data_IF_351216748298
#
_entry.id   IF_351216748298
#
_cell.length_a   1.000
_cell.length_b   1.000
_cell.length_c   1.000
_cell.angle_alpha   90.00
_cell.angle_beta   90.00
_cell.angle_gamma   90.00
#
_symmetry.space_group_name_H-M   'P 1'
#
loop_
_entity.id
_entity.type
_entity.pdbx_description
1 polymer ?
#
# COMPACT_ATOMS: atom_id res chain seq x y z
N UNK A 1 -59.60 24.78 -30.28
CA UNK A 1 -59.50 24.67 -28.95
C UNK A 1 -57.99 24.15 -28.92
N UNK A 2 -57.28 24.64 -28.06
CA UNK A 2 -55.89 24.25 -27.67
C UNK A 2 -54.97 23.81 -28.22
N UNK A 3 -53.99 24.65 -28.03
CA UNK A 3 -52.46 24.54 -28.14
C UNK A 3 -52.14 24.57 -26.55
N UNK A 4 -51.05 23.52 -26.33
CA UNK A 4 -50.27 24.37 -25.98
C UNK A 4 -48.88 23.60 -25.77
N UNK A 5 -47.48 24.30 -26.09
CA UNK A 5 -46.03 23.81 -25.40
C UNK A 5 -45.27 22.53 -25.70
N UNK A 6 -44.29 23.18 -26.25
CA UNK A 6 -42.85 22.77 -26.26
C UNK A 6 -42.37 22.04 -25.49
N UNK A 7 -41.20 20.87 -25.85
CA UNK A 7 -40.13 20.24 -25.43
C UNK A 7 -39.30 19.90 -26.35
N UNK A 8 -38.46 20.22 -27.10
CA UNK A 8 -36.63 20.28 -27.51
C UNK A 8 -35.83 19.55 -26.04
N UNK A 9 -35.52 18.61 -26.53
CA UNK A 9 -34.23 17.77 -25.88
C UNK A 9 -33.29 17.58 -26.29
N UNK A 10 -32.26 18.99 -26.56
CA UNK A 10 -30.94 18.78 -27.46
C UNK A 10 -29.76 18.18 -26.52
N UNK A 11 -29.26 16.85 -26.87
CA UNK A 11 -28.33 16.78 -25.78
C UNK A 11 -27.01 16.73 -26.83
N UNK A 12 -26.29 18.08 -26.25
CA UNK A 12 -25.40 18.72 -26.42
C UNK A 12 -23.98 17.38 -26.24
N UNK A 13 -23.54 17.12 -26.98
CA UNK A 13 -21.84 17.01 -26.78
C UNK A 13 -21.32 18.25 -26.23
N UNK A 14 -20.61 18.00 -25.11
CA UNK A 14 -19.27 19.11 -25.04
C UNK A 14 -18.15 18.26 -24.76
N UNK A 15 -17.39 18.06 -25.96
CA UNK A 15 -15.68 18.04 -25.95
C UNK A 15 -15.08 17.88 -25.09
N UNK A 16 -14.34 16.97 -25.22
CA UNK A 16 -12.94 16.75 -24.55
C UNK A 16 -11.46 17.06 -25.26
N UNK A 17 -11.19 18.91 -25.31
CA UNK A 17 -10.29 18.99 -25.94
C UNK A 17 -8.86 19.16 -25.13
N UNK A 18 -8.09 18.40 -26.15
CA UNK A 18 -6.59 18.88 -26.02
C UNK A 18 -5.69 18.97 -25.11
N UNK A 19 -4.93 17.95 -24.63
CA UNK A 19 -3.07 18.49 -24.89
C UNK A 19 -2.69 17.47 -25.84
N UNK A 20 -1.64 18.37 -26.88
CA UNK A 20 -1.16 18.13 -27.64
C UNK A 20 0.19 18.42 -27.28
N UNK A 21 1.43 17.60 -27.70
CA UNK A 21 2.37 17.76 -27.96
C UNK A 21 3.99 18.49 -27.70
N UNK A 22 4.58 17.86 -26.74
CA UNK A 22 6.07 18.73 -27.07
C UNK A 22 6.71 17.34 -27.79
N UNK A 23 7.61 17.83 -28.99
CA UNK A 23 8.57 16.55 -29.77
C UNK A 23 9.60 15.94 -28.88
N UNK A 24 9.59 14.57 -28.94
CA UNK A 24 10.54 14.07 -28.40
C UNK A 24 11.77 13.23 -29.00
N UNK A 25 12.47 13.72 -30.04
CA UNK A 25 13.21 14.17 -30.56
C UNK A 25 14.45 13.26 -29.72
N UNK A 26 14.32 12.20 -30.06
CA UNK A 26 16.48 11.28 -29.57
C UNK A 26 16.10 9.82 -29.73
N UNK A 27 16.48 9.49 -31.42
CA UNK A 27 16.78 8.10 -31.52
C UNK A 27 17.80 7.46 -31.03
N UNK A 28 18.13 6.45 -30.42
CA UNK A 28 18.91 5.17 -30.73
C UNK A 28 20.06 5.26 -29.39
N UNK A 29 19.99 4.21 -28.47
CA UNK A 29 21.33 3.32 -28.56
C UNK A 29 20.78 2.16 -27.23
N UNK A 30 20.27 0.81 -27.53
CA UNK A 30 20.04 -0.41 -26.90
C UNK A 30 20.84 -0.56 -25.64
N UNK A 31 20.58 -0.79 -24.74
CA UNK A 31 21.21 -1.42 -23.69
C UNK A 31 20.47 -1.71 -22.86
N UNK A 32 20.19 -3.61 -22.05
CA UNK A 32 19.37 -3.91 -21.65
C UNK A 32 20.00 -3.72 -20.14
N UNK A 33 19.20 -3.20 -19.59
CA UNK A 33 19.22 -3.67 -18.34
C UNK A 33 17.79 -3.07 -17.42
N UNK A 34 16.94 -3.69 -17.52
CA UNK A 34 15.33 -3.47 -16.73
C UNK A 34 15.61 -3.70 -15.22
N UNK A 35 16.04 -2.58 -14.90
CA UNK A 35 16.16 -2.64 -13.29
C UNK A 35 14.94 -2.76 -12.88
N UNK A 36 14.29 -3.74 -12.53
CA UNK A 36 12.97 -3.40 -11.44
C UNK A 36 12.70 -2.04 -10.58
N UNK A 37 12.03 -1.66 -10.96
CA UNK A 37 11.45 -0.59 -9.97
C UNK A 37 11.25 -0.60 -8.92
N UNK A 38 12.18 -0.83 -8.06
CA UNK A 38 12.26 -1.23 -6.73
C UNK A 38 11.57 0.27 -6.31
N UNK A 39 10.98 0.18 -5.52
CA UNK A 39 10.12 1.48 -4.49
C UNK A 39 10.98 2.01 -3.54
N UNK A 40 12.11 3.35 -4.45
CA UNK A 40 12.79 3.72 -3.56
C UNK A 40 12.55 4.35 -2.63
N UNK A 41 12.42 3.85 -1.56
CA UNK A 41 12.15 4.80 0.21
C UNK A 41 13.34 3.88 0.51
N UNK A 42 14.48 5.40 0.73
CA UNK A 42 15.70 5.25 0.94
C UNK A 42 15.48 4.82 2.48
N UNK A 43 16.20 4.14 2.79
CA UNK A 43 16.90 3.27 4.18
C UNK A 43 17.61 4.30 4.84
N UNK A 44 17.17 4.94 6.28
CA UNK A 44 18.06 5.05 6.87
C UNK A 44 18.52 3.97 8.03
N UNK A 45 19.47 3.51 8.29
CA UNK A 45 20.20 2.82 9.50
C UNK A 45 20.45 3.45 10.21
N UNK A 46 20.40 2.77 11.66
CA UNK A 46 20.81 3.47 12.94
C UNK A 46 19.35 3.70 13.96
N UNK A 47 18.41 2.82 13.78
CA UNK A 47 17.31 2.61 14.47
C UNK A 47 17.76 1.48 16.23
N UNK A 48 18.96 0.80 16.10
CA UNK A 48 18.90 -0.19 17.14
C UNK A 48 19.27 0.16 18.58
N UNK A 49 19.47 1.86 19.02
CA UNK A 49 19.81 2.18 20.30
C UNK A 49 18.96 2.54 21.21
N UNK A 50 18.02 3.30 20.31
CA UNK A 50 16.83 4.26 20.97
C UNK A 50 15.47 3.06 20.77
N UNK A 51 15.28 1.78 19.91
CA UNK A 51 14.76 0.71 19.84
C UNK A 51 14.89 -0.30 21.17
N UNK A 52 15.86 -0.30 21.61
CA UNK A 52 16.28 -1.02 23.29
C UNK A 52 15.60 -0.68 24.35
N UNK A 53 15.57 1.38 24.33
CA UNK A 53 15.06 2.16 26.18
C UNK A 53 13.48 1.51 25.49
N UNK A 54 12.70 1.54 24.67
CA UNK A 54 11.40 1.35 24.41
C UNK A 54 11.08 0.01 24.64
N UNK A 55 12.06 -1.35 24.75
CA UNK A 55 11.38 -2.77 25.15
C UNK A 55 11.32 -2.82 26.46
N UNK A 56 12.08 -1.98 27.24
CA UNK A 56 12.12 -1.95 28.51
C UNK A 56 11.25 -1.00 29.05
N UNK A 57 10.47 -0.03 28.40
CA UNK A 57 9.76 1.01 29.03
C UNK A 57 8.28 0.26 28.83
N UNK A 58 7.95 -0.65 27.87
CA UNK A 58 6.58 -1.59 27.49
C UNK A 58 6.65 -2.20 29.35
N UNK A 59 7.51 -2.58 29.69
CA UNK A 59 7.36 -3.70 31.21
C UNK A 59 7.23 -2.51 32.16
N UNK A 60 7.50 -1.15 32.20
CA UNK A 60 7.89 -0.32 33.69
C UNK A 60 6.67 0.70 33.86
N UNK A 61 5.24 0.73 33.01
CA UNK A 61 4.47 1.69 33.71
C UNK A 61 3.44 0.84 34.04
N UNK A 62 4.34 0.63 35.80
CA UNK A 62 2.48 1.02 37.19
C UNK A 62 3.78 1.68 37.69
N UNK A 63 3.32 2.22 38.26
CA UNK A 63 3.65 3.50 39.33
C UNK A 63 4.51 4.80 39.08
N UNK A 64 3.75 6.03 39.50
CA UNK A 64 3.84 6.91 39.98
C UNK A 64 5.21 7.49 40.23
N UNK A 65 5.95 9.06 40.53
CA UNK A 65 4.75 10.48 40.43
C UNK A 65 5.93 11.59 40.58
N UNK A 66 5.84 12.72 40.60
CA UNK A 66 6.45 13.89 41.26
C UNK A 66 8.10 13.90 40.99
N UNK A 67 8.15 15.67 40.92
CA UNK A 67 9.06 16.38 40.81
C UNK A 67 10.47 16.81 40.02
N UNK A 68 10.70 17.71 39.92
CA UNK A 68 10.86 18.81 39.96
C UNK A 68 11.50 20.07 38.92
N UNK A 69 11.23 20.94 38.15
CA UNK A 69 11.89 21.91 37.66
C UNK A 69 13.27 22.81 38.11
N UNK A 70 14.02 23.00 37.23
CA UNK A 70 14.68 24.64 37.19
C UNK A 70 14.52 25.23 36.11
N UNK A 71 14.18 25.89 36.63
CA UNK A 71 14.52 27.73 35.48
C UNK A 71 15.63 28.20 35.39
N UNK A 72 15.92 28.47 33.62
CA UNK A 72 17.07 29.47 34.00
C UNK A 72 16.31 30.36 32.92
N UNK A 73 16.63 31.82 33.11
CA UNK A 73 16.15 33.17 32.04
C UNK A 73 17.66 33.69 31.59
N UNK A 74 17.72 34.00 30.57
CA UNK A 74 18.53 34.75 29.89
C UNK A 74 18.00 35.21 28.18
N UNK A 75 17.79 36.77 28.30
CA UNK A 75 17.05 37.46 27.00
C UNK A 75 18.31 37.34 25.94
N UNK A 76 18.34 36.68 24.64
CA UNK A 76 19.11 36.61 23.78
C UNK A 76 18.04 37.61 22.47
N UNK A 77 18.61 38.44 22.57
CA UNK A 77 18.25 39.70 21.01
C UNK A 77 17.74 38.86 19.75
N UNK A 78 16.93 39.93 19.63
CA UNK A 78 16.60 39.26 18.32
C UNK A 78 16.92 39.83 17.40
N UNK A 79 17.55 38.76 16.74
CA UNK A 79 17.43 38.76 15.27
C UNK A 79 16.59 37.65 14.48
N UNK A 80 15.86 38.91 13.62
CA UNK A 80 14.71 38.61 12.75
C UNK A 80 14.75 37.50 12.33
N UNK A 81 14.25 36.62 12.56
CA UNK A 81 14.38 34.95 11.88
C UNK A 81 13.62 34.88 10.93
N UNK A 82 13.59 34.14 9.74
CA UNK A 82 12.71 34.47 8.54
C UNK A 82 11.65 33.51 9.11
N UNK A 83 10.54 33.89 9.17
CA UNK A 83 9.23 33.41 9.97
C UNK A 83 8.95 32.08 10.05
N UNK A 84 9.31 31.70 10.58
CA UNK A 84 9.34 29.96 10.53
C UNK A 84 8.16 29.57 10.84
N UNK A 85 7.75 29.51 9.42
CA UNK A 85 6.08 29.13 9.24
C UNK A 85 5.26 27.88 10.28
N UNK A 86 4.55 28.31 10.66
CA UNK A 86 3.97 27.75 12.04
C UNK A 86 3.73 26.39 11.55
N UNK A 87 4.18 24.87 12.63
CA UNK A 87 3.80 23.61 12.43
C UNK A 87 2.53 23.02 12.81
N UNK A 88 1.98 22.64 11.57
CA UNK A 88 0.34 22.15 12.18
C UNK A 88 0.53 21.36 13.48
N UNK A 89 -0.11 21.79 14.36
CA UNK A 89 -0.76 20.89 15.36
C UNK A 89 -1.85 19.99 15.25
N UNK A 90 -1.35 18.99 15.39
CA UNK A 90 -2.62 17.72 15.33
C UNK A 90 -3.65 17.30 16.52
N UNK A 91 -4.60 17.98 16.46
CA UNK A 91 -5.78 17.84 17.96
C UNK A 91 -5.99 16.57 17.39
N UNK A 92 -7.13 15.77 16.50
CA UNK A 92 -7.61 14.70 16.63
C UNK A 92 -7.56 14.11 14.88
N UNK A 93 -7.26 12.84 15.08
CA UNK A 93 -7.44 11.86 13.62
C UNK A 93 -8.45 10.68 13.96
N UNK A 94 -9.62 11.25 14.99
CA UNK A 94 -10.70 10.34 14.99
C UNK A 94 -11.61 11.15 13.74
N UNK A 95 -12.29 10.55 12.61
CA UNK A 95 -12.80 11.21 11.87
C UNK A 95 -14.71 11.47 12.34
N UNK A 96 -14.44 11.41 13.68
CA UNK A 96 -16.44 11.73 14.69
C UNK A 96 -15.93 12.81 15.08
N UNK A 97 -14.66 13.31 15.33
CA UNK A 97 -14.49 14.07 16.22
C UNK A 97 -13.56 15.30 15.52
N UNK A 98 -14.20 15.52 14.40
CA UNK A 98 -13.35 16.37 13.37
C UNK A 98 -14.12 17.85 13.58
N UNK A 99 -13.07 18.61 13.43
CA UNK A 99 -13.44 20.52 14.31
C UNK A 99 -13.02 21.37 13.19
N UNK A 100 -13.65 22.40 12.70
CA UNK A 100 -13.08 23.67 11.67
C UNK A 100 -11.54 24.17 11.87
N UNK A 101 -10.90 23.68 13.17
CA UNK A 101 -9.91 23.87 13.54
C UNK A 101 -8.71 22.82 12.96
N UNK A 102 -9.16 21.55 12.53
CA UNK A 102 -8.21 20.51 11.68
C UNK A 102 -8.39 20.34 10.65
N UNK A 103 -9.25 21.65 9.57
CA UNK A 103 -8.66 21.69 8.03
C UNK A 103 -7.34 22.39 8.11
N UNK A 104 -6.76 21.61 7.41
CA UNK A 104 -5.44 22.31 6.56
C UNK A 104 -5.16 22.16 5.05
N UNK A 105 -4.67 23.15 4.43
CA UNK A 105 -4.27 23.54 2.97
C UNK A 105 -3.21 22.72 2.92
N UNK A 106 -2.47 21.58 2.61
CA UNK A 106 -1.36 21.62 1.99
C UNK A 106 -0.56 21.77 0.76
N UNK A 107 -1.86 22.20 -0.16
CA UNK A 107 -1.34 21.94 -1.52
C UNK A 107 -0.21 23.30 -1.80
N UNK A 108 0.44 21.96 -2.57
CA UNK A 108 2.13 23.50 -3.64
C UNK A 108 2.93 23.03 -2.82
N UNK A 109 3.16 22.58 -1.41
CA UNK A 109 3.93 21.89 -0.78
C UNK A 109 4.99 20.40 -0.52
N UNK A 110 6.00 20.65 -0.85
CA UNK A 110 6.97 20.02 -0.64
C UNK A 110 6.61 18.63 0.68
N UNK A 111 6.31 19.37 1.88
CA UNK A 111 6.34 18.87 3.37
C UNK A 111 5.64 19.65 3.92
N UNK A 112 4.77 18.84 5.30
CA UNK A 112 4.60 19.77 6.09
C UNK A 112 4.92 19.51 7.44
N UNK A 113 5.52 20.19 8.41
CA UNK A 113 5.68 19.48 9.94
C UNK A 113 4.77 19.94 10.56
N UNK A 114 4.59 18.66 11.36
CA UNK A 114 2.93 17.98 12.09
C UNK A 114 4.20 18.03 13.39
N UNK A 115 3.13 18.10 14.41
CA UNK A 115 3.08 18.65 15.85
C UNK A 115 2.33 17.87 16.79
N UNK A 116 2.71 17.47 17.49
CA UNK A 116 1.90 16.76 18.37
C UNK A 116 1.67 17.31 19.96
N UNK A 117 0.50 17.96 20.78
CA UNK A 117 0.77 18.39 21.70
C UNK A 117 0.25 17.13 22.98
N UNK A 118 0.03 15.58 22.53
CA UNK A 118 -0.06 14.94 23.74
C UNK A 118 1.48 14.55 23.91
N UNK A 119 2.32 14.63 22.90
CA UNK A 119 3.79 14.39 23.03
C UNK A 119 4.50 15.31 22.52
N UNK A 120 5.01 16.69 23.47
CA UNK A 120 5.60 17.48 22.66
C UNK A 120 7.08 17.31 23.32
N UNK A 121 7.34 16.62 23.14
CA UNK A 121 9.00 16.02 23.64
C UNK A 121 9.15 15.12 22.60
N UNK A 122 8.43 14.89 21.67
CA UNK A 122 8.83 14.18 20.34
C UNK A 122 9.54 14.81 18.89
N UNK A 123 9.85 14.44 18.74
CA UNK A 123 10.76 15.14 16.95
C UNK A 123 9.44 15.09 16.33
N UNK A 124 9.27 16.28 15.55
CA UNK A 124 8.19 16.84 14.34
C UNK A 124 8.44 15.85 13.25
N UNK A 125 7.01 15.46 13.00
CA UNK A 125 7.01 14.51 11.88
C UNK A 125 6.94 15.20 10.83
N UNK A 126 7.75 15.12 9.87
CA UNK A 126 7.67 15.88 8.58
C UNK A 126 7.17 14.70 7.62
N UNK A 127 5.72 15.29 6.90
CA UNK A 127 4.81 14.83 6.48
C UNK A 127 5.21 15.44 5.05
N UNK A 128 5.08 14.29 4.22
CA UNK A 128 5.38 14.15 2.33
C UNK A 128 4.66 13.40 1.77
N UNK A 129 4.13 13.91 0.59
CA UNK A 129 3.40 13.53 -0.48
C UNK A 129 3.92 12.30 -1.02
N UNK A 130 4.76 11.82 -1.60
CA UNK A 130 5.25 10.90 -2.38
C UNK A 130 6.90 11.00 -2.40
N UNK A 131 7.97 11.16 -3.30
CA UNK A 131 9.28 11.65 -3.32
C UNK A 131 9.53 13.10 -2.88
N UNK A 132 10.33 13.36 -2.46
CA UNK A 132 11.39 14.07 -1.97
C UNK A 132 11.30 15.82 -2.45
N UNK A 133 10.94 15.25 -3.94
CA UNK A 133 11.24 16.41 -5.17
C UNK A 133 9.25 16.91 -5.54
N UNK A 134 8.65 16.00 -4.96
CA UNK A 134 6.97 15.93 -6.06
C UNK A 134 6.09 16.88 -4.67
N UNK A 135 5.71 17.88 -5.24
CA UNK A 135 4.94 18.87 -4.39
C UNK A 135 3.13 18.05 -4.17
N UNK A 136 2.78 18.32 -2.99
CA UNK A 136 1.25 18.00 -3.22
C UNK A 136 0.87 18.86 -4.21
N UNK A 137 -0.22 18.23 -4.58
CA UNK A 137 -1.11 18.77 -6.01
C UNK A 137 -1.67 20.06 -5.03
N UNK A 138 -2.24 20.98 -6.11
CA UNK A 138 -3.26 21.60 -5.68
C UNK A 138 -4.13 21.38 -5.15
N UNK A 139 -5.33 22.24 -4.63
CA UNK A 139 -6.76 22.02 -4.25
C UNK A 139 -6.70 20.91 -2.83
N UNK A 140 -5.34 20.15 -2.28
CA UNK A 140 -4.98 19.52 -1.28
C UNK A 140 -5.66 20.04 0.09
N UNK A 141 -6.98 20.31 0.46
CA UNK A 141 -7.45 20.62 1.52
C UNK A 141 -7.83 20.11 1.82
N UNK A 142 -8.33 19.96 3.48
CA UNK A 142 -9.03 19.16 4.12
C UNK A 142 -8.27 18.72 5.57
N UNK A 143 -8.96 17.47 5.91
CA UNK A 143 -8.30 16.64 7.05
C UNK A 143 -7.25 15.12 7.49
N UNK A 144 -6.85 15.41 8.15
CA UNK A 144 -5.76 13.95 8.49
C UNK A 144 -6.86 13.15 9.35
N UNK A 145 -6.87 12.03 9.45
CA UNK A 145 -7.63 10.88 9.86
C UNK A 145 -7.59 9.36 9.48
N UNK A 146 -7.32 8.57 10.86
CA UNK A 146 -7.29 7.20 11.01
C UNK A 146 -8.19 6.57 10.29
N UNK A 147 -7.55 5.55 9.56
CA UNK A 147 -8.49 4.54 8.64
C UNK A 147 -8.06 3.45 8.81
N UNK A 148 -9.24 2.12 9.10
CA UNK A 148 -9.34 1.01 9.47
C UNK A 148 -10.26 0.48 8.45
N UNK A 149 -10.07 -0.44 7.27
CA UNK A 149 -11.28 -0.52 6.29
C UNK A 149 -12.00 -1.83 7.66
N UNK A 150 -12.99 -2.15 6.98
CA UNK A 150 -14.41 -2.77 7.95
C UNK A 150 -13.45 -4.78 7.73
N UNK A 151 -14.00 -4.54 8.47
CA UNK A 151 -13.18 -6.12 8.83
C UNK A 151 -12.01 -6.35 8.43
N UNK A 152 -11.20 -5.30 8.95
CA UNK A 152 -9.58 -5.97 8.49
C UNK A 152 -9.02 -5.36 9.59
N UNK A 153 -7.80 -6.31 9.65
CA UNK A 153 -7.14 -6.53 11.14
C UNK A 153 -6.08 -5.38 11.54
N UNK A 154 -6.52 -4.63 12.85
CA UNK A 154 -6.44 -4.02 13.47
C UNK A 154 -4.74 -3.20 13.03
N UNK A 155 -4.18 -4.18 12.71
CA UNK A 155 -2.70 -4.04 12.09
C UNK A 155 -2.51 -3.42 10.98
N UNK A 156 -3.44 -3.43 10.01
CA UNK A 156 -3.41 -2.78 8.51
C UNK A 156 -3.72 -1.56 8.84
N UNK A 157 -4.31 -0.50 9.71
CA UNK A 157 -4.81 0.75 10.31
C UNK A 157 -3.28 1.69 9.17
N UNK A 158 -4.13 3.02 8.97
CA UNK A 158 -3.21 4.18 8.55
C UNK A 158 -4.10 5.09 8.50
N UNK A 159 -2.94 6.07 8.72
CA UNK A 159 -3.29 7.69 8.19
C UNK A 159 -3.56 8.13 6.91
N UNK A 160 -4.55 8.67 6.73
CA UNK A 160 -5.16 8.98 5.53
C UNK A 160 -5.13 10.58 5.37
N UNK A 161 -5.06 11.75 4.69
CA UNK A 161 -5.74 12.69 3.96
C UNK A 161 -6.77 12.58 3.27
N UNK A 162 -8.25 12.78 3.57
CA UNK A 162 -9.39 13.53 3.12
C UNK A 162 -9.01 14.98 2.56
N UNK A 163 -9.26 14.79 1.59
CA UNK A 163 -9.38 16.19 0.51
C UNK A 163 -10.91 16.50 0.64
N UNK A 164 -11.26 18.02 1.41
CA UNK A 164 -12.70 18.12 1.52
C UNK A 164 -13.21 19.64 0.16
N UNK A 165 -13.99 20.17 0.29
CA UNK A 165 -14.64 21.51 -0.80
C UNK A 165 -14.27 22.62 0.58
N UNK A 166 -14.81 22.35 1.73
CA UNK A 166 -14.85 23.25 3.06
C UNK A 166 -13.93 22.82 4.05
N UNK A 167 -14.06 23.48 5.11
CA UNK A 167 -13.63 23.29 6.61
C UNK A 167 -14.63 22.92 7.52
N UNK A 168 -15.51 22.83 6.82
CA UNK A 168 -16.61 22.23 7.56
C UNK A 168 -17.02 20.31 7.69
N UNK A 169 -16.50 19.66 8.94
CA UNK A 169 -16.56 18.27 9.26
C UNK A 169 -17.64 17.63 8.39
N UNK A 170 -18.86 18.19 8.15
CA UNK A 170 -20.30 17.75 7.59
C UNK A 170 -19.76 17.50 6.14
N UNK A 171 -18.71 18.08 5.59
CA UNK A 171 -18.40 17.88 4.23
C UNK A 171 -17.31 16.90 4.36
N UNK A 172 -16.85 15.86 4.90
CA UNK A 172 -15.77 14.57 5.18
C UNK A 172 -16.22 13.81 3.92
N UNK A 173 -17.73 13.37 4.88
CA UNK A 173 -17.82 12.10 4.32
C UNK A 173 -17.94 12.24 2.32
N UNK A 174 -18.46 13.17 1.87
CA UNK A 174 -18.38 13.66 0.60
C UNK A 174 -16.73 14.25 -0.27
N UNK A 175 -15.96 13.89 0.76
CA UNK A 175 -14.66 14.30 0.25
C UNK A 175 -14.06 13.02 -0.66
N UNK A 176 -12.79 13.22 -0.71
CA UNK A 176 -11.69 12.35 -1.46
C UNK A 176 -10.55 12.14 -0.89
N UNK A 177 -10.12 10.52 -0.63
CA UNK A 177 -8.45 10.47 -0.37
C UNK A 177 -7.71 11.44 -1.16
N UNK A 178 -6.89 11.99 -0.97
CA UNK A 178 -5.48 11.87 -1.36
C UNK A 178 -4.89 11.38 -1.70
N UNK A 179 -4.57 11.27 -3.42
CA UNK A 179 -4.19 10.14 -4.00
C UNK A 179 -2.71 10.61 -4.63
N UNK A 180 -2.02 9.73 -4.60
CA UNK A 180 -0.49 9.47 -5.13
C UNK A 180 -0.61 9.17 -6.76
N UNK A 181 0.54 9.87 -7.30
CA UNK A 181 0.49 9.99 -8.71
C UNK A 181 0.22 8.92 -9.32
N UNK A 182 0.55 7.40 -8.71
CA UNK A 182 -0.42 6.37 -9.43
C UNK A 182 -1.48 6.15 -9.01
N UNK A 183 -2.50 6.65 -8.61
CA UNK A 183 -3.66 6.95 -8.21
C UNK A 183 -3.90 5.74 -7.30
N UNK A 184 -2.71 5.52 -5.94
CA UNK A 184 -3.03 5.08 -5.01
C UNK A 184 -3.53 6.06 -3.98
N UNK A 185 -4.19 5.97 -2.81
CA UNK A 185 -4.33 6.47 -1.88
C UNK A 185 -3.46 6.63 -1.13
N UNK A 186 -2.69 7.99 -0.80
CA UNK A 186 -1.55 8.34 -0.13
C UNK A 186 -2.46 7.57 1.63
N UNK A 187 -1.02 7.46 2.41
CA UNK A 187 -1.28 6.37 3.79
C UNK A 187 0.23 6.69 4.55
N UNK A 188 0.10 6.50 5.67
CA UNK A 188 1.03 6.31 6.60
C UNK A 188 0.43 4.94 7.63
N UNK A 189 1.39 4.07 6.88
CA UNK A 189 0.69 2.82 7.47
C UNK A 189 1.40 2.31 8.78
N UNK A 190 0.64 1.57 9.70
CA UNK A 190 0.64 1.73 11.29
C UNK A 190 2.50 0.66 11.47
N UNK A 191 2.50 -0.01 10.28
CA UNK A 191 3.68 -0.53 10.28
C UNK A 191 5.03 0.35 10.34
N UNK A 192 4.94 1.56 9.52
CA UNK A 192 5.91 2.68 9.54
C UNK A 192 5.42 3.47 11.07
N UNK A 193 4.74 3.60 11.53
CA UNK A 193 4.68 4.62 12.52
C UNK A 193 5.07 3.32 13.68
N UNK A 194 4.61 2.28 14.10
CA UNK A 194 5.30 1.45 14.79
C UNK A 194 6.77 1.23 14.66
N UNK A 195 7.68 1.49 13.57
CA UNK A 195 8.67 1.07 13.51
C UNK A 195 9.80 2.13 13.49
N UNK A 196 9.12 2.97 12.51
CA UNK A 196 10.55 4.59 12.91
C UNK A 196 10.56 5.41 14.02
N UNK A 197 11.24 5.47 14.37
CA UNK A 197 11.63 7.03 15.72
C UNK A 197 11.09 8.51 14.94
N UNK A 198 10.74 8.43 13.78
CA UNK A 198 10.41 9.55 13.01
C UNK A 198 8.96 9.46 13.24
N UNK A 199 8.43 8.59 13.77
CA UNK A 199 6.57 8.55 13.49
C UNK A 199 6.17 8.70 15.48
N UNK A 200 6.98 8.87 16.24
CA UNK A 200 7.16 8.78 17.89
C UNK A 200 5.71 9.57 18.52
N UNK A 201 6.14 10.24 17.83
CA UNK A 201 4.76 11.33 18.30
C UNK A 201 3.48 11.16 17.85
N UNK A 202 3.50 10.90 16.69
CA UNK A 202 2.41 9.77 15.61
C UNK A 202 1.31 8.72 16.25
N UNK A 203 3.03 7.62 17.02
CA UNK A 203 2.53 6.88 17.16
C UNK A 203 1.75 7.08 18.91
N UNK A 204 2.35 7.69 19.68
CA UNK A 204 2.02 8.32 21.13
C UNK A 204 0.07 8.77 20.90
N UNK A 205 0.25 9.83 19.45
CA UNK A 205 -1.17 10.33 19.81
C UNK A 205 -2.59 9.41 19.15
N UNK A 206 -1.93 8.30 18.53
CA UNK A 206 -2.66 7.50 17.82
C UNK A 206 -3.15 6.30 18.93
N UNK A 207 -2.32 6.10 20.05
CA UNK A 207 -2.57 5.48 21.55
C UNK A 207 -3.79 5.99 22.22
N UNK A 208 -3.02 7.78 22.96
CA UNK A 208 -3.67 8.49 23.30
C UNK A 208 -5.37 8.82 23.00
N UNK A 209 -5.63 9.04 21.71
CA UNK A 209 -7.08 9.00 21.19
C UNK A 209 -7.67 7.36 21.09
N UNK A 210 -7.09 6.69 21.98
CA UNK A 210 -7.38 5.56 22.26
C UNK A 210 -7.88 4.29 20.63
N UNK A 211 -7.65 4.78 19.56
CA UNK A 211 -7.51 4.52 17.76
C UNK A 211 -6.70 3.58 17.57
N UNK A 212 -5.83 3.08 18.24
CA UNK A 212 -4.90 2.08 18.21
C UNK A 212 -4.34 1.57 19.88
N UNK A 213 -4.08 0.00 19.86
CA UNK A 213 -4.01 -0.25 21.77
C UNK A 213 -2.49 -0.25 21.36
N UNK A 214 -1.79 -0.46 22.91
CA UNK A 214 0.02 -0.84 22.94
C UNK A 214 0.03 -1.75 21.90
N UNK A 215 -0.90 -3.14 22.17
CA UNK A 215 -0.59 -4.02 21.54
C UNK A 215 -0.62 -4.42 20.25
N UNK A 216 -1.05 -3.65 19.63
CA UNK A 216 -1.38 -3.52 18.00
C UNK A 216 -0.17 -2.73 17.53
N UNK A 217 0.24 -1.85 18.18
CA UNK A 217 1.65 -1.07 17.82
C UNK A 217 2.81 -1.96 18.00
N UNK A 218 2.76 -2.88 19.06
CA UNK A 218 3.74 -3.87 19.72
C UNK A 218 3.23 -4.94 18.00
N UNK A 219 2.36 -5.65 17.79
CA UNK A 219 2.50 -6.77 16.91
C UNK A 219 2.55 -6.06 16.00
N UNK A 220 2.46 -4.98 15.38
CA UNK A 220 2.74 -3.97 13.84
C UNK A 220 4.38 -3.71 13.97
N UNK A 221 5.03 -3.65 14.79
CA UNK A 221 6.29 -4.06 15.05
C UNK A 221 6.81 -5.24 14.54
N UNK A 222 6.35 -6.04 15.38
CA UNK A 222 6.75 -7.35 15.23
C UNK A 222 6.89 -8.16 13.84
N UNK A 223 6.00 -7.78 13.11
CA UNK A 223 5.29 -8.72 12.26
C UNK A 223 6.59 -8.26 11.13
N UNK A 224 6.92 -9.43 10.68
CA UNK A 224 8.24 -9.23 10.13
C UNK A 224 8.73 -10.86 8.85
N UNK A 225 8.93 -10.48 7.60
CA UNK A 225 9.33 -12.00 6.38
C UNK A 225 11.00 -12.21 6.50
N UNK A 226 11.58 -13.42 6.53
CA UNK A 226 12.77 -13.10 6.54
C UNK A 226 13.14 -13.70 4.64
N UNK A 227 13.66 -13.26 4.18
CA UNK A 227 14.12 -13.26 2.44
C UNK A 227 15.44 -13.34 2.25
N UNK A 228 16.41 -14.92 2.75
CA UNK A 228 17.87 -15.25 2.48
C UNK A 228 18.44 -14.32 4.20
N UNK A 229 19.48 -13.55 3.68
CA UNK A 229 19.85 -13.03 4.93
C UNK A 229 19.42 -11.78 5.35
N UNK A 230 18.41 -11.35 4.72
CA UNK A 230 17.79 -10.15 4.74
C UNK A 230 16.25 -10.21 5.47
N UNK A 231 15.41 -9.54 6.72
CA UNK A 231 14.13 -9.29 6.86
C UNK A 231 13.57 -8.18 6.41
N UNK A 232 12.55 -8.51 6.07
CA UNK A 232 11.66 -7.30 5.50
C UNK A 232 10.22 -7.22 6.79
N UNK A 233 9.61 -6.25 6.35
CA UNK A 233 8.74 -5.87 6.85
C UNK A 233 7.56 -4.93 5.77
N UNK A 234 6.09 -4.63 6.35
CA UNK A 234 5.59 -4.06 5.63
C UNK A 234 5.31 -2.82 5.74
N UNK A 235 5.39 -1.92 5.23
CA UNK A 235 5.37 -0.55 4.61
C UNK A 235 4.24 0.50 4.22
N UNK A 236 4.41 1.59 3.80
CA UNK A 236 3.23 2.36 3.30
C UNK A 236 3.42 1.85 2.04
N UNK A 237 2.35 1.59 1.15
CA UNK A 237 2.64 1.20 -0.33
C UNK A 237 2.57 -0.31 -0.48
N UNK A 238 3.11 -1.20 0.84
CA UNK A 238 2.80 -2.94 0.60
C UNK A 238 1.26 -2.79 0.44
N UNK A 239 1.41 -4.00 -0.48
CA UNK A 239 -0.17 -4.74 -0.67
C UNK A 239 -0.69 -5.47 0.58
N UNK A 240 -1.39 -4.98 0.93
CA UNK A 240 -1.77 -5.94 2.03
C UNK A 240 -2.84 -6.79 1.71
N UNK A 241 -3.22 -8.07 1.88
CA UNK A 241 -4.18 -9.45 1.84
C UNK A 241 -4.81 -9.63 3.27
N UNK A 242 -5.86 -9.47 3.37
CA UNK A 242 -6.20 -10.31 4.98
C UNK A 242 -7.77 -10.91 4.51
N UNK A 243 -8.17 -11.58 3.51
CA UNK A 243 -9.46 -12.09 3.50
C UNK A 243 -9.80 -12.33 1.81
N UNK A 244 -10.42 -13.70 1.66
CA UNK A 244 -11.04 -14.11 0.05
C UNK A 244 -11.76 -12.95 -0.52
N UNK A 245 -11.69 -13.29 -1.96
CA UNK A 245 -12.88 -12.52 -2.35
C UNK A 245 -11.96 -10.85 -2.10
N UNK A 246 -10.92 -10.55 -1.51
CA UNK A 246 -10.13 -9.06 -1.85
C UNK A 246 -9.67 -8.91 -2.70
N UNK A 247 -9.98 -7.88 -3.98
CA UNK A 247 -10.12 -7.52 -5.08
C UNK A 247 -8.05 -6.54 -4.76
N UNK A 248 -7.21 -7.10 -5.78
CA UNK A 248 -6.18 -6.11 -5.83
C UNK A 248 -5.30 -6.29 -7.26
N UNK A 249 -4.71 -4.96 -7.26
CA UNK A 249 -4.42 -4.64 -8.74
C UNK A 249 -2.95 -5.54 -9.35
N UNK A 250 -2.91 -5.89 -10.07
CA UNK A 250 -1.82 -6.49 -10.63
C UNK A 250 -1.01 -5.94 -11.88
N UNK A 251 0.42 -5.73 -12.14
CA UNK A 251 0.93 -5.28 -13.39
C UNK A 251 1.08 -6.86 -14.30
N UNK A 252 0.83 -6.99 -15.16
CA UNK A 252 0.56 -8.38 -16.28
C UNK A 252 2.21 -8.27 -16.63
N UNK A 253 3.04 -6.86 -17.07
CA UNK A 253 4.41 -7.30 -17.05
C UNK A 253 5.14 -7.54 -15.83
N UNK A 254 4.22 -7.57 -14.84
CA UNK A 254 5.44 -7.83 -13.99
C UNK A 254 5.51 -9.45 -13.31
N UNK A 255 6.92 -9.41 -13.13
CA UNK A 255 7.51 -10.81 -12.84
C UNK A 255 7.27 -11.67 -11.79
N UNK A 256 7.19 -10.57 -10.66
CA UNK A 256 7.13 -10.90 -9.48
C UNK A 256 6.59 -10.53 -8.58
N UNK A 257 4.86 -10.23 -8.58
CA UNK A 257 4.57 -9.60 -7.60
C UNK A 257 4.83 -9.72 -6.05
N UNK A 258 5.24 -9.01 -4.78
CA UNK A 258 5.22 -9.43 -3.84
C UNK A 258 4.37 -8.38 -2.81
N UNK A 259 3.27 -9.32 -1.89
CA UNK A 259 2.30 -8.96 -1.35
C UNK A 259 2.68 -9.60 0.15
N UNK A 260 1.72 -8.88 1.08
CA UNK A 260 1.54 -9.64 2.57
C UNK A 260 0.32 -9.93 3.18
N UNK A 261 0.05 -11.44 3.31
CA UNK A 261 -1.18 -11.81 3.88
C UNK A 261 -1.11 -11.53 5.38
N UNK A 262 -1.91 -10.75 5.88
CA UNK A 262 -1.98 -10.33 7.38
C UNK A 262 -3.37 -11.28 7.50
N UNK A 263 -2.94 -11.63 9.01
CA UNK A 263 -3.97 -12.22 9.97
C UNK A 263 -3.82 -10.94 11.65
N UNK A 264 -4.85 -11.12 12.76
CA UNK A 264 -4.62 -10.39 13.42
C UNK A 264 -3.32 -10.07 14.62
N UNK A 265 -2.65 -11.16 14.52
CA UNK A 265 -0.82 -11.57 15.12
C UNK A 265 0.31 -11.75 14.47
N UNK A 266 -0.27 -12.81 13.14
CA UNK A 266 0.16 -13.17 12.15
C UNK A 266 0.30 -12.33 10.77
N UNK A 267 1.88 -12.40 9.81
CA UNK A 267 1.42 -12.04 8.30
C UNK A 267 2.38 -12.55 7.99
N UNK A 268 2.40 -13.28 6.62
CA UNK A 268 3.35 -13.86 5.71
C UNK A 268 3.88 -12.71 4.63
N UNK A 269 4.90 -12.56 3.49
CA UNK A 269 5.30 -12.50 2.90
C UNK A 269 5.64 -13.52 1.28
N UNK A 270 4.29 -12.98 0.89
CA UNK A 270 4.08 -13.87 -0.49
C UNK A 270 4.57 -13.31 -1.62
N UNK A 271 5.46 -13.87 -2.51
CA UNK A 271 6.31 -13.52 -3.74
C UNK A 271 5.12 -15.00 -4.51
N UNK A 272 4.41 -13.99 -5.42
CA UNK A 272 3.71 -14.92 -6.83
C UNK A 272 4.91 -14.43 -7.86
N UNK A 273 5.73 -15.98 -8.01
CA UNK A 273 6.74 -15.65 -8.95
C UNK A 273 6.32 -16.55 -10.33
N UNK A 274 6.49 -15.72 -11.25
CA UNK A 274 6.08 -16.03 -12.87
C UNK A 274 4.11 -16.04 -13.29
N UNK A 275 3.38 -15.70 -12.44
CA UNK A 275 2.37 -15.52 -12.91
C UNK A 275 1.82 -15.25 -14.57
N UNK A 276 2.33 -14.10 -14.83
CA UNK A 276 2.12 -13.46 -15.86
C UNK A 276 3.59 -13.85 -16.98
N UNK A 277 4.59 -14.99 -16.44
CA UNK A 277 5.64 -14.88 -17.44
C UNK A 277 6.33 -16.32 -17.66
N UNK A 278 6.66 -16.44 -18.34
CA UNK A 278 7.12 -17.77 -18.71
C UNK A 278 8.77 -17.79 -19.38
N UNK A 279 9.56 -19.05 -18.85
CA UNK A 279 10.98 -18.91 -19.77
C UNK A 279 11.15 -19.38 -20.83
N UNK A 280 12.03 -19.09 -21.93
CA UNK A 280 11.78 -19.21 -23.26
C UNK A 280 13.19 -19.29 -23.15
N UNK A 281 14.00 -20.52 -23.84
CA UNK A 281 15.18 -20.66 -24.21
C UNK A 281 15.42 -20.49 -25.71
N UNK A 282 16.17 -19.14 -25.55
CA UNK A 282 16.82 -18.62 -27.00
C UNK A 282 17.88 -18.89 -27.24
N UNK A 283 17.88 -19.76 -28.69
CA UNK A 283 18.96 -19.90 -29.23
C UNK A 283 19.57 -19.09 -30.10
N UNK A 284 20.80 -18.32 -29.50
CA UNK A 284 21.45 -17.16 -29.90
C UNK A 284 22.52 -18.14 -31.79
N UNK A 285 22.98 -17.20 -32.06
CA UNK A 285 23.66 -17.20 -33.42
C UNK A 285 25.26 -18.14 -32.86
N UNK A 286 25.63 -17.92 -31.75
CA UNK A 286 26.62 -18.30 -30.86
C UNK A 286 26.50 -19.94 -30.07
N UNK A 287 25.57 -20.49 -30.24
CA UNK A 287 25.15 -21.70 -29.97
C UNK A 287 25.34 -22.06 -28.39
N UNK A 288 24.41 -21.04 -27.44
CA UNK A 288 25.03 -20.49 -25.62
C UNK A 288 23.23 -20.28 -25.99
N UNK A 289 22.36 -21.32 -25.80
CA UNK A 289 21.35 -20.94 -25.47
C UNK A 289 20.94 -20.43 -23.50
N UNK A 290 20.64 -19.32 -23.98
CA UNK A 290 19.29 -18.11 -23.02
C UNK A 290 18.66 -18.38 -22.63
N UNK A 291 18.55 -19.08 -21.15
CA UNK A 291 16.84 -18.55 -20.58
C UNK A 291 16.23 -17.25 -20.51
N UNK A 292 15.51 -16.59 -21.01
CA UNK A 292 15.06 -15.00 -20.86
C UNK A 292 13.86 -15.46 -20.45
N UNK A 293 13.41 -15.04 -19.54
CA UNK A 293 11.83 -14.43 -19.38
C UNK A 293 11.15 -13.60 -19.96
N UNK A 294 9.97 -13.99 -20.52
CA UNK A 294 9.39 -13.42 -21.34
C UNK A 294 7.60 -13.16 -20.97
N UNK A 295 7.14 -12.12 -21.02
CA UNK A 295 5.82 -11.41 -20.48
C UNK A 295 4.84 -11.06 -21.83
N UNK A 296 4.16 -12.13 -22.29
CA UNK A 296 3.20 -12.13 -23.71
C UNK A 296 2.30 -10.62 -23.10
N UNK A 297 1.86 -10.60 -22.12
CA UNK A 297 0.56 -8.94 -22.20
C UNK A 297 0.94 -8.27 -20.94
N UNK A 298 0.84 -6.97 -21.63
CA UNK A 298 1.15 -6.05 -20.70
C UNK A 298 -0.49 -5.26 -20.78
N UNK A 299 -0.16 -4.26 -19.56
CA UNK A 299 -1.35 -3.78 -18.95
C UNK A 299 -1.65 -4.63 -17.56
N UNK A 300 -3.01 -4.17 -17.28
CA UNK A 300 -3.83 -4.22 -15.16
C UNK A 300 -4.44 -4.85 -15.27
N UNK A 301 -4.54 -5.28 -14.47
CA UNK A 301 -5.78 -6.54 -13.97
C UNK A 301 -5.94 -6.75 -12.70
N UNK A 302 -7.55 -6.64 -12.00
CA UNK A 302 -7.91 -6.88 -10.95
C UNK A 302 -7.73 -8.38 -10.78
N UNK A 303 -7.35 -8.87 -9.55
CA UNK A 303 -7.76 -10.21 -9.44
C UNK A 303 -7.70 -10.20 -8.09
N UNK A 304 -8.15 -11.62 -7.56
CA UNK A 304 -8.18 -11.69 -6.17
C UNK A 304 -8.08 -13.86 -6.08
N UNK A 305 -7.67 -13.75 -4.60
CA UNK A 305 -7.70 -15.03 -4.03
C UNK A 305 -9.49 -15.59 -3.72
N UNK A 306 -9.44 -16.47 -3.98
CA UNK A 306 -11.10 -17.22 -4.08
C UNK A 306 -10.70 -18.64 -3.08
N UNK A 307 -11.00 -19.19 -2.34
CA UNK A 307 -11.93 -20.94 -2.30
C UNK A 307 -12.06 -21.49 -3.24
N UNK A 308 -10.94 -22.91 -3.47
CA UNK A 308 -11.86 -23.36 -5.13
C UNK A 308 -12.79 -24.02 -5.46
N UNK A 309 -14.13 -23.96 -6.03
CA UNK A 309 -14.96 -24.11 -6.39
C UNK A 309 -14.95 -25.61 -6.86
N UNK A 310 -14.18 -26.25 -7.63
CA UNK A 310 -13.93 -27.14 -8.11
C UNK A 310 -14.07 -28.69 -7.22
N UNK A 311 -15.02 -29.38 -7.86
CA UNK A 311 -15.48 -30.69 -7.17
C UNK A 311 -14.53 -31.44 -6.66
N UNK A 312 -13.28 -31.76 -7.57
CA UNK A 312 -11.73 -32.52 -7.18
C UNK A 312 -11.12 -31.54 -5.74
N UNK A 313 -11.63 -30.59 -5.48
CA UNK A 313 -11.07 -29.69 -4.20
C UNK A 313 -12.38 -29.47 -3.25
N UNK A 314 -13.07 -30.66 -3.24
CA UNK A 314 -14.29 -31.02 -2.16
C UNK A 314 -13.57 -31.19 -0.81
N UNK A 315 -13.60 -30.18 0.68
CA UNK A 315 -13.00 -30.64 1.39
C UNK A 315 -11.87 -30.28 1.71
N UNK A 316 -11.17 -29.84 0.49
CA UNK A 316 -9.72 -29.12 0.82
C UNK A 316 -9.51 -27.81 0.79
N UNK A 317 -8.57 -27.21 1.42
CA UNK A 317 -8.19 -26.02 1.86
C UNK A 317 -7.41 -25.73 0.65
N UNK A 318 -7.85 -25.66 -0.80
CA UNK A 318 -7.40 -25.36 -1.85
C UNK A 318 -7.65 -23.75 -2.19
N UNK A 319 -7.06 -22.63 -2.19
CA UNK A 319 -6.62 -21.17 -2.76
C UNK A 319 -6.77 -21.23 -4.26
N UNK A 320 -7.69 -20.53 -5.42
CA UNK A 320 -7.74 -20.30 -6.52
C UNK A 320 -7.55 -18.91 -6.74
N UNK A 321 -6.41 -18.56 -8.18
CA UNK A 321 -6.15 -17.43 -8.14
C UNK A 321 -7.42 -16.76 -9.74
N UNK A 322 -8.24 -15.19 -9.06
CA UNK A 322 -9.14 -15.21 -10.20
C UNK A 322 -9.01 -13.68 -10.78
N UNK A 323 -9.43 -13.39 -12.21
CA UNK A 323 -9.29 -12.33 -12.75
C UNK A 323 -10.52 -12.02 -12.51
N UNK A 324 -10.44 -10.60 -11.61
CA UNK A 324 -11.94 -10.02 -11.23
C UNK A 324 -12.44 -9.50 -12.68
N UNK A 325 -11.31 -8.40 -12.95
CA UNK A 325 -11.73 -7.93 -14.04
C UNK A 325 -10.05 -6.98 -14.87
N UNK A 326 -10.13 -7.19 -16.13
CA UNK A 326 -9.00 -6.39 -16.83
C UNK A 326 -9.52 -5.27 -17.22
N UNK A 327 -8.37 -3.97 -16.76
CA UNK A 327 -8.38 -2.73 -16.80
C UNK A 327 -7.74 -2.80 -18.43
N UNK A 328 -6.54 -2.76 -18.55
CA UNK A 328 -5.73 -2.70 -19.38
C UNK A 328 -4.89 -4.31 -20.43
N UNK A 329 -5.55 -4.56 -21.39
CA UNK A 329 -4.80 -5.63 -22.06
C UNK A 329 -4.14 -5.69 -23.10
N UNK A 330 -3.00 -5.70 -23.62
CA UNK A 330 -2.15 -5.26 -24.64
C UNK A 330 -1.31 -6.64 -25.17
N UNK A 331 -1.35 -7.20 -26.16
CA UNK A 331 -0.64 -8.28 -26.53
C UNK A 331 1.29 -8.29 -27.34
N UNK A 332 1.52 -8.67 -26.58
CA UNK A 332 3.45 -8.35 -26.89
C UNK A 332 3.35 -8.79 -28.43
N UNK A 333 3.94 -7.64 -29.54
CA UNK A 333 3.90 -8.50 -31.11
C UNK A 333 4.94 -9.34 -31.01
N UNK A 334 4.93 -10.45 -32.28
CA UNK A 334 5.77 -11.53 -31.83
C UNK A 334 5.54 -13.08 -30.80
N UNK A 335 4.41 -12.84 -30.20
CA UNK A 335 3.68 -13.82 -29.54
C UNK A 335 2.55 -14.59 -29.85
N UNK A 336 2.23 -14.31 -30.96
CA UNK A 336 0.81 -14.92 -31.73
C UNK A 336 0.87 -16.17 -31.76
N UNK A 337 2.16 -17.17 -31.54
CA UNK A 337 2.10 -18.35 -31.34
C UNK A 337 2.71 -18.69 -30.24
N UNK A 338 2.48 -18.10 -29.21
CA UNK A 338 2.55 -18.63 -27.69
C UNK A 338 1.15 -18.82 -26.95
N UNK A 339 1.64 -20.44 -26.91
CA UNK A 339 0.15 -20.89 -25.87
C UNK A 339 0.02 -20.11 -24.73
N UNK A 340 -0.04 -19.23 -23.96
CA UNK A 340 -0.48 -18.87 -22.48
C UNK A 340 -1.92 -18.27 -23.01
N UNK A 341 -2.55 -19.19 -21.99
CA UNK A 341 -3.76 -18.88 -22.47
C UNK A 341 -4.24 -17.15 -22.33
N UNK A 342 -4.90 -16.28 -23.24
CA UNK A 342 -5.42 -14.99 -22.67
C UNK A 342 -6.32 -14.96 -21.64
N UNK A 343 -5.70 -13.78 -20.40
CA UNK A 343 -6.74 -13.31 -19.33
C UNK A 343 -7.93 -12.72 -19.81
N UNK A 344 -8.56 -13.39 -19.17
CA UNK A 344 -10.19 -12.94 -19.41
C UNK A 344 -11.03 -12.90 -17.72
N UNK A 345 -11.80 -11.84 -18.18
CA UNK A 345 -12.54 -11.39 -16.95
C UNK A 345 -13.19 -12.81 -16.46
N UNK A 346 -13.63 -12.63 -15.17
CA UNK A 346 -14.06 -13.94 -14.80
C UNK A 346 -13.27 -15.13 -14.66
N UNK A 347 -12.31 -15.12 -15.47
CA UNK A 347 -10.98 -16.66 -15.94
C UNK A 347 -10.27 -16.62 -14.52
N UNK A 348 -9.86 -17.86 -14.18
CA UNK A 348 -8.71 -18.46 -13.38
C UNK A 348 -7.39 -18.31 -13.96
N UNK A 349 -6.52 -17.62 -13.34
CA UNK A 349 -5.00 -17.71 -13.47
C UNK A 349 -4.70 -18.72 -13.97
N UNK A 350 -3.96 -19.14 -15.33
CA UNK A 350 -3.16 -19.94 -15.84
C UNK A 350 -1.59 -19.86 -15.45
N UNK A 351 -1.20 -20.82 -15.15
CA UNK A 351 0.06 -20.88 -14.65
C UNK A 351 0.26 -22.00 -15.36
N UNK A 352 2.32 -22.38 -15.78
CA UNK A 352 2.70 -23.69 -16.68
C UNK A 352 4.10 -24.17 -15.01
N UNK A 353 3.57 -25.04 -14.25
CA UNK A 353 4.45 -25.90 -13.65
C UNK A 353 6.06 -26.63 -14.19
N UNK A 354 5.80 -27.00 -15.78
CA UNK A 354 6.63 -28.14 -16.00
C UNK A 354 6.93 -27.62 -17.50
N UNK A 355 6.67 -26.54 -18.43
CA UNK A 355 6.89 -26.32 -19.60
C UNK A 355 5.76 -27.52 -20.66
N UNK A 356 4.85 -28.15 -19.57
CA UNK A 356 4.50 -29.04 -20.98
C UNK A 356 2.69 -28.60 -20.92
N UNK A 357 2.08 -27.96 -19.87
CA UNK A 357 0.56 -27.80 -20.17
C UNK A 357 0.56 -26.37 -19.29
N UNK A 358 -0.90 -25.68 -19.44
CA UNK A 358 -0.77 -24.67 -18.77
C UNK A 358 -2.44 -24.93 -17.79
N UNK A 359 -2.02 -24.82 -16.71
CA UNK A 359 -2.94 -25.29 -15.59
C UNK A 359 -3.41 -24.62 -14.78
N UNK A 360 -4.90 -24.38 -14.08
CA UNK A 360 -5.03 -23.53 -13.16
C UNK A 360 -3.85 -22.97 -11.78
N UNK A 361 -3.32 -21.51 -11.64
CA UNK A 361 -3.09 -21.47 -10.42
C UNK A 361 -3.85 -21.74 -9.41
N UNK A 362 -3.57 -22.61 -8.62
CA UNK A 362 -3.91 -23.68 -7.57
C UNK A 362 -2.94 -23.60 -6.31
N UNK A 363 -3.14 -23.29 -4.68
CA UNK A 363 -2.45 -24.21 -4.07
C UNK A 363 -3.06 -25.07 -2.95
N UNK A 364 -3.13 -25.51 -2.85
CA UNK A 364 -3.59 -27.13 -1.58
C UNK A 364 -2.85 -26.29 -0.06
N UNK A 365 -3.02 -25.46 0.57
CA UNK A 365 -2.48 -25.22 1.56
C UNK A 365 -2.15 -25.86 2.72
N UNK A 366 -2.87 -27.52 2.74
CA UNK A 366 -2.60 -28.69 3.82
C UNK A 366 -1.38 -29.55 2.84
N UNK A 367 -1.43 -29.74 1.50
CA UNK A 367 -0.45 -30.69 0.96
C UNK A 367 0.63 -30.60 1.02
N UNK A 368 1.67 -31.60 1.49
CA UNK A 368 3.33 -31.53 2.16
C UNK A 368 3.77 -30.79 0.87
N UNK A 369 4.67 -29.97 1.03
CA UNK A 369 4.78 -29.29 -0.33
C UNK A 369 6.42 -30.31 -0.35
N UNK A 370 6.76 -30.50 -1.35
CA UNK A 370 7.95 -31.11 -2.08
C UNK A 370 9.48 -30.25 -1.27
N UNK A 371 9.83 -31.18 -0.63
CA UNK A 371 11.37 -30.61 -0.41
C UNK A 371 11.78 -29.87 -1.22
N UNK A 372 12.60 -28.53 -0.60
CA UNK A 372 13.02 -27.41 -1.38
C UNK A 372 12.17 -26.63 -2.05
N UNK A 373 10.79 -26.36 -1.85
CA UNK A 373 10.40 -25.46 -2.53
C UNK A 373 10.02 -24.41 -1.04
N UNK A 374 10.08 -23.13 -1.45
CA UNK A 374 10.10 -22.03 0.05
C UNK A 374 8.75 -22.25 0.71
N UNK A 375 8.90 -22.51 2.02
CA UNK A 375 7.35 -22.63 3.39
C UNK A 375 6.82 -21.43 3.02
N UNK A 376 7.09 -20.54 2.50
CA UNK A 376 6.10 -19.13 2.39
C UNK A 376 4.70 -19.25 1.68
N UNK A 377 4.70 -19.98 0.70
CA UNK A 377 3.57 -19.76 -0.02
C UNK A 377 2.11 -20.61 0.60
N UNK A 378 2.38 -22.06 0.67
CA UNK A 378 1.16 -21.91 1.56
C UNK A 378 0.95 -21.42 2.89
N UNK A 379 1.87 -21.41 3.74
CA UNK A 379 1.76 -20.55 5.39
C UNK A 379 1.18 -19.51 4.72
N UNK A 380 1.35 -18.69 4.15
CA UNK A 380 0.75 -17.28 3.70
C UNK A 380 -0.23 -17.42 3.82
N UNK A 381 -1.16 -18.13 3.01
CA UNK A 381 -2.58 -18.40 2.48
C UNK A 381 -3.15 -19.14 3.55
N UNK A 382 -2.65 -19.83 4.19
CA UNK A 382 -3.41 -20.79 5.55
C UNK A 382 -3.65 -19.73 6.57
N UNK A 383 -3.45 -18.35 6.58
CA UNK A 383 -3.62 -17.27 6.99
C UNK A 383 -5.53 -16.68 6.66
N UNK A 384 -5.47 -16.72 5.39
CA UNK A 384 -6.94 -16.33 5.13
C UNK A 384 -7.31 -16.89 5.26
N UNK A 385 -7.51 -18.30 5.56
CA UNK A 385 -8.43 -19.61 6.10
C UNK A 385 -8.79 -19.22 7.61
N UNK A 386 -7.46 -19.13 8.47
CA UNK A 386 -7.42 -18.37 10.01
C UNK A 386 -8.09 -17.11 9.88
N UNK A 387 -8.30 -16.74 9.20
CA UNK A 387 -8.86 -15.10 9.17
C UNK A 387 -10.66 -15.35 8.89
N UNK A 388 -11.01 -15.91 8.57
CA UNK A 388 -12.25 -16.66 8.10
C UNK A 388 -13.02 -17.23 9.18
N UNK A 389 -12.03 -18.08 9.83
CA UNK A 389 -12.62 -19.06 11.16
C UNK A 389 -12.96 -17.99 12.08
N UNK A 390 -12.02 -17.63 12.32
CA UNK A 390 -12.45 -15.74 13.44
C UNK A 390 -13.21 -15.17 13.08
N UNK A 391 -13.51 -14.62 12.23
CA UNK A 391 -14.81 -13.96 11.59
C UNK A 391 -16.50 -14.66 11.71
N UNK A 392 -16.55 -16.14 11.78
CA UNK A 392 -17.52 -16.47 12.22
C UNK A 392 -17.98 -16.62 13.03
N UNK A 393 -17.34 -16.25 14.26
CA UNK A 393 -17.37 -16.73 15.85
C UNK A 393 -17.85 -15.03 16.35
#
# INVERSE_FOLDING_TARGET
>A
MAAPMNGMINASRLTLRHWRDIPNTRRLLRAACCQNKLSFYRRCINSTVAQKRWISAAKALVEQDKQLLPKSDIPATAADRPLRRPALLLRTLDQTQLDVEDFIDISGRLSRNVRFPVAPEQPRLQMRYFQPNVPIPSGSQGFLYWHLDPDAPPVSGQVRFRVTTSSDPATFPNGRDLQLPDGRTWNISLFEIARRSTYSGLRAHLISEKLVTAKVVYTALSISAPHGARTFHPGTGSLLIWKFGQSFLVDLQSFSPVLWIIGSSAAERLRLARLFSFMRNDSGSTGIIRSVERTPFAGRALVQFEHSTLPEHKGTRTVVLRFVKIIELTKTKGFDVIEMPEPKDGGLLMHRKNRRHWTPWLVDVDRPQQRGKPHSLSKALTILFDNEAHQSQ
#
